data_IF_255259992639
#
_entry.id   IF_255259992639
#
_cell.length_a   1.000
_cell.length_b   1.000
_cell.length_c   1.000
_cell.angle_alpha   90.00
_cell.angle_beta   90.00
_cell.angle_gamma   90.00
#
_symmetry.space_group_name_H-M   'P 1'
#
loop_
_entity.id
_entity.type
_entity.pdbx_description
1 polymer ?
#
# COMPACT_ATOMS: atom_id res chain seq x y z
N UNK A 1 -25.50 64.80 -6.15
CA UNK A 1 -26.55 64.13 -6.87
C UNK A 1 -26.47 62.90 -5.84
N UNK A 2 -27.95 62.50 -5.94
CA UNK A 2 -27.94 61.22 -4.65
C UNK A 2 -27.73 59.82 -6.12
N UNK A 3 -27.54 58.78 -5.20
CA UNK A 3 -27.19 58.05 -5.72
C UNK A 3 -26.99 56.33 -5.38
N UNK A 4 -27.85 55.94 -4.32
CA UNK A 4 -28.69 54.97 -3.67
C UNK A 4 -29.39 54.08 -4.97
N UNK A 5 -30.02 52.96 -5.53
CA UNK A 5 -29.70 51.65 -4.63
C UNK A 5 -29.06 50.67 -5.71
N UNK A 6 -28.28 49.23 -5.20
CA UNK A 6 -29.49 47.80 -5.58
C UNK A 6 -28.34 46.97 -4.82
N UNK A 7 -29.48 46.19 -3.56
CA UNK A 7 -28.36 45.01 -3.30
C UNK A 7 -28.34 43.82 -4.48
N UNK A 8 -27.85 43.27 -4.26
CA UNK A 8 -27.82 41.42 -5.50
C UNK A 8 -27.14 40.76 -4.82
N UNK A 9 -27.47 39.71 -4.30
CA UNK A 9 -27.18 38.34 -3.98
C UNK A 9 -26.39 37.95 -3.01
N UNK A 10 -26.38 37.65 -1.90
CA UNK A 10 -25.32 36.54 -1.10
C UNK A 10 -25.23 35.90 -2.08
N UNK A 11 -24.07 35.24 -1.49
CA UNK A 11 -23.46 34.17 -2.17
C UNK A 11 -22.64 33.31 -1.56
N UNK A 12 -22.94 31.98 -0.86
CA UNK A 12 -22.34 31.33 0.36
C UNK A 12 -21.10 30.38 -0.57
N UNK A 13 -20.15 31.17 -0.65
CA UNK A 13 -18.80 31.20 -1.56
C UNK A 13 -17.84 30.26 -0.24
N UNK A 14 -18.01 29.06 -0.29
CA UNK A 14 -17.18 28.06 0.32
C UNK A 14 -15.83 28.04 -0.33
N UNK A 15 -14.91 28.86 0.09
CA UNK A 15 -13.57 29.37 -0.25
C UNK A 15 -12.73 28.01 -0.62
N UNK A 16 -12.22 27.84 -1.60
CA UNK A 16 -11.05 26.47 -2.15
C UNK A 16 -9.77 26.86 -1.18
N UNK A 17 -9.83 25.68 -0.19
CA UNK A 17 -8.74 25.60 0.89
C UNK A 17 -7.72 25.12 0.28
N UNK A 18 -6.37 26.71 -0.61
CA UNK A 18 -5.47 26.66 -1.49
C UNK A 18 -4.34 26.55 -0.01
N UNK A 19 -4.12 25.34 0.40
CA UNK A 19 -2.53 25.09 0.74
C UNK A 19 -1.32 25.64 0.31
N UNK A 20 -0.91 26.51 0.31
CA UNK A 20 0.53 26.98 -0.30
C UNK A 20 1.99 26.37 0.35
N UNK A 21 2.55 25.83 -0.72
CA UNK A 21 4.03 26.37 -0.34
C UNK A 21 4.80 24.37 -0.17
N UNK A 22 4.01 23.50 -0.17
CA UNK A 22 4.36 21.73 -0.34
C UNK A 22 4.82 21.29 -1.84
N UNK A 23 5.82 21.79 -2.31
CA UNK A 23 6.19 21.67 -3.62
C UNK A 23 6.05 19.92 -3.69
N UNK A 24 5.18 19.27 -4.03
CA UNK A 24 4.72 17.93 -4.60
C UNK A 24 5.76 17.57 -5.61
N UNK A 25 7.13 17.03 -5.67
CA UNK A 25 7.90 16.45 -6.49
C UNK A 25 7.48 15.45 -7.20
N UNK A 26 7.54 15.71 -8.21
CA UNK A 26 6.94 14.30 -9.02
C UNK A 26 7.73 13.97 -9.57
N UNK A 27 7.63 12.44 -8.44
CA UNK A 27 8.65 11.45 -9.03
C UNK A 27 8.27 10.71 -10.12
N UNK A 28 8.91 10.69 -11.21
CA UNK A 28 8.37 9.62 -12.55
C UNK A 28 8.63 8.57 -12.28
N UNK A 29 7.09 7.33 -13.17
CA UNK A 29 7.05 6.11 -13.16
C UNK A 29 8.20 5.62 -14.39
N UNK A 30 8.97 4.57 -13.72
CA UNK A 30 9.86 4.18 -14.98
C UNK A 30 10.85 5.28 -15.30
N UNK A 31 11.83 5.57 -14.70
CA UNK A 31 13.24 5.58 -15.79
C UNK A 31 14.17 4.25 -15.47
N UNK A 32 14.88 3.15 -16.45
CA UNK A 32 15.21 2.41 -15.58
C UNK A 32 16.51 2.35 -16.43
N UNK A 33 17.36 1.33 -15.79
CA UNK A 33 19.27 0.99 -16.05
C UNK A 33 20.20 2.60 -16.20
N UNK A 34 21.03 2.14 -15.64
CA UNK A 34 22.55 2.49 -15.00
C UNK A 34 22.72 4.29 -14.76
N UNK A 35 24.05 4.76 -14.67
CA UNK A 35 25.56 4.11 -14.46
C UNK A 35 25.97 4.55 -12.94
N UNK A 36 26.95 3.73 -12.18
CA UNK A 36 28.05 3.89 -11.91
C UNK A 36 28.71 5.20 -11.31
N UNK A 37 29.49 5.56 -10.34
CA UNK A 37 29.45 4.88 -8.98
C UNK A 37 29.77 5.91 -7.80
N UNK A 38 30.67 6.06 -7.20
CA UNK A 38 32.54 5.39 -7.41
C UNK A 38 32.38 6.46 -5.53
N UNK A 39 32.68 5.87 -4.84
CA UNK A 39 33.85 6.11 -3.53
C UNK A 39 34.13 4.91 -2.34
N UNK A 40 34.93 3.84 -2.74
CA UNK A 40 36.44 3.86 -1.62
C UNK A 40 36.37 3.62 -0.34
N UNK A 41 36.46 2.08 -0.03
CA UNK A 41 37.13 2.00 1.07
C UNK A 41 38.16 0.96 1.04
N UNK A 42 39.51 1.63 1.32
CA UNK A 42 40.61 0.69 0.93
C UNK A 42 40.35 -0.34 1.86
N UNK A 43 40.77 -1.71 1.74
CA UNK A 43 41.51 -2.56 2.10
C UNK A 43 41.70 -3.58 1.39
N UNK A 44 43.14 -3.46 0.58
CA UNK A 44 44.21 -4.55 -0.22
C UNK A 44 44.98 -5.49 0.94
N UNK A 45 44.80 -6.68 1.24
CA UNK A 45 45.99 -7.68 1.12
C UNK A 45 45.76 -9.15 0.43
N UNK A 46 46.25 -9.11 -0.61
CA UNK A 46 46.82 -10.48 -1.32
C UNK A 46 45.92 -11.95 -1.10
N UNK A 47 45.72 -12.51 -2.37
CA UNK A 47 46.11 -13.97 -2.75
C UNK A 47 45.85 -15.11 -1.63
N UNK A 48 44.88 -16.01 -1.82
CA UNK A 48 45.49 -17.49 -2.28
C UNK A 48 43.84 -18.23 -2.98
N UNK A 49 44.37 -19.16 -3.53
CA UNK A 49 43.61 -20.47 -3.39
C UNK A 49 41.96 -20.66 -4.58
N UNK A 50 41.96 -21.09 -5.34
CA UNK A 50 40.62 -21.16 -6.16
C UNK A 50 39.56 -22.39 -5.47
N UNK A 51 38.56 -21.67 -4.75
CA UNK A 51 37.64 -22.48 -3.93
C UNK A 51 36.49 -22.60 -4.29
N UNK A 52 35.56 -23.35 -4.70
CA UNK A 52 34.26 -23.32 -5.35
C UNK A 52 33.13 -22.64 -4.88
N UNK A 53 33.65 -21.44 -5.31
CA UNK A 53 32.57 -20.13 -4.98
C UNK A 53 30.87 -20.51 -5.93
N UNK A 54 30.16 -20.89 -5.18
CA UNK A 54 28.99 -21.76 -5.60
C UNK A 54 27.61 -20.88 -5.92
N UNK A 55 27.45 -21.18 -7.19
CA UNK A 55 26.70 -20.26 -7.93
C UNK A 55 25.16 -19.45 -7.56
N UNK A 56 25.33 -18.91 -6.26
CA UNK A 56 24.18 -18.48 -5.79
C UNK A 56 23.79 -17.29 -6.46
N UNK A 57 23.02 -17.48 -7.70
CA UNK A 57 22.17 -16.72 -8.57
C UNK A 57 21.17 -16.49 -8.09
N UNK A 58 20.80 -15.74 -7.00
CA UNK A 58 19.18 -15.26 -6.35
C UNK A 58 18.39 -14.93 -7.25
N UNK A 59 17.43 -16.13 -7.37
CA UNK A 59 16.54 -15.78 -7.99
C UNK A 59 15.52 -15.10 -7.44
N UNK A 60 15.23 -13.64 -8.21
CA UNK A 60 14.49 -12.86 -8.04
C UNK A 60 12.73 -13.78 -7.40
N UNK A 61 12.49 -13.83 -5.87
CA UNK A 61 11.10 -14.62 -5.49
C UNK A 61 9.93 -13.62 -6.27
N UNK A 62 9.58 -14.62 -7.12
CA UNK A 62 8.14 -14.13 -8.03
C UNK A 62 7.03 -13.20 -7.01
N UNK A 63 6.21 -12.64 -7.22
CA UNK A 63 5.08 -12.28 -6.50
C UNK A 63 4.20 -13.20 -7.01
N UNK A 64 3.63 -14.24 -6.69
CA UNK A 64 3.02 -14.98 -6.66
C UNK A 64 1.42 -15.22 -6.08
N UNK A 65 0.76 -14.31 -7.32
CA UNK A 65 -0.20 -14.54 -7.52
C UNK A 65 -1.06 -15.63 -6.35
N UNK A 66 -2.20 -15.14 -5.57
CA UNK A 66 -2.85 -16.02 -5.11
C UNK A 66 -4.22 -16.75 -5.68
N UNK A 67 -4.57 -18.13 -5.56
CA UNK A 67 -5.40 -18.46 -6.19
C UNK A 67 -6.49 -18.58 -5.62
N UNK A 68 -7.62 -19.37 -5.86
CA UNK A 68 -9.15 -19.19 -5.57
C UNK A 68 -8.88 -20.42 -4.35
N UNK A 69 -8.36 -21.13 -5.21
CA UNK A 69 -8.42 -22.27 -4.03
C UNK A 69 -7.27 -22.20 -3.17
N UNK A 70 -6.37 -21.72 -3.70
CA UNK A 70 -5.39 -21.11 -1.71
C UNK A 70 -6.06 -20.57 -1.34
N UNK A 71 -7.00 -19.27 -1.50
CA UNK A 71 -8.08 -18.57 -0.38
C UNK A 71 -9.00 -19.41 0.07
N UNK A 72 -9.47 -20.42 -0.35
CA UNK A 72 -10.71 -21.87 0.45
C UNK A 72 -9.76 -22.56 1.41
N UNK A 73 -8.64 -22.67 0.86
CA UNK A 73 -8.12 -23.45 1.63
C UNK A 73 -7.48 -23.09 2.85
N UNK A 74 -7.08 -21.73 2.68
CA UNK A 74 -6.74 -20.82 4.05
C UNK A 74 -7.94 -20.45 5.04
N UNK A 75 -9.41 -20.01 4.32
CA UNK A 75 -10.57 -20.02 4.81
C UNK A 75 -11.06 -21.15 5.74
N UNK A 76 -10.99 -22.44 4.93
CA UNK A 76 -11.09 -23.43 5.88
C UNK A 76 -9.95 -24.26 7.09
N UNK A 77 -8.45 -23.47 7.02
CA UNK A 77 -7.54 -23.90 7.81
C UNK A 77 -7.98 -22.75 8.53
N UNK A 78 -8.10 -21.69 8.85
CA UNK A 78 -8.12 -20.44 9.73
C UNK A 78 -9.28 -20.70 10.87
N UNK A 79 -10.56 -21.17 10.09
CA UNK A 79 -11.94 -21.81 10.93
C UNK A 79 -11.74 -22.71 11.48
N UNK A 80 -10.60 -24.01 11.15
CA UNK A 80 -10.53 -25.31 12.02
C UNK A 80 -9.62 -24.83 12.86
N UNK A 81 -8.91 -24.09 12.72
CA UNK A 81 -7.53 -24.38 13.72
C UNK A 81 -7.36 -22.55 14.25
N UNK A 82 -8.51 -21.81 14.02
CA UNK A 82 -8.27 -20.56 14.43
C UNK A 82 -7.13 -19.60 13.76
N UNK A 83 -7.38 -18.01 13.91
CA UNK A 83 -6.20 -17.00 13.56
C UNK A 83 -5.00 -17.26 14.80
N UNK A 84 -3.96 -18.06 13.73
CA UNK A 84 -2.84 -18.25 14.59
C UNK A 84 -1.94 -19.25 13.77
N UNK A 85 -1.14 -19.38 14.70
CA UNK A 85 0.36 -20.52 14.30
C UNK A 85 0.23 -20.60 12.36
N UNK A 86 0.55 -19.70 11.96
CA UNK A 86 0.56 -19.19 10.36
C UNK A 86 1.77 -20.28 9.51
N UNK A 87 2.83 -20.76 10.41
CA UNK A 87 4.02 -21.68 9.87
C UNK A 87 3.14 -22.86 10.00
N UNK A 88 2.76 -23.32 10.97
CA UNK A 88 1.74 -24.64 10.87
C UNK A 88 0.97 -24.99 10.07
N UNK A 89 0.06 -23.79 9.58
CA UNK A 89 -1.00 -23.91 8.65
C UNK A 89 -0.41 -23.50 7.13
N UNK A 90 0.72 -23.19 6.65
CA UNK A 90 1.20 -23.28 5.70
C UNK A 90 2.12 -24.71 5.29
N UNK A 91 2.26 -25.31 6.36
CA UNK A 91 2.88 -26.56 6.12
C UNK A 91 1.35 -27.49 5.39
N UNK A 92 0.64 -26.95 4.98
CA UNK A 92 -0.78 -27.87 4.61
C UNK A 92 -0.77 -27.21 2.84
N UNK A 93 -0.17 -26.50 2.48
CA UNK A 93 0.05 -25.63 0.95
C UNK A 93 0.92 -26.54 0.53
N UNK A 94 0.71 -27.34 -0.95
CA UNK A 94 1.62 -27.79 -1.86
C UNK A 94 2.32 -26.72 -2.54
N UNK A 95 2.26 -25.32 -2.55
CA UNK A 95 2.93 -24.58 -2.74
C UNK A 95 3.80 -23.91 -1.99
N UNK A 96 4.90 -23.30 -2.03
CA UNK A 96 6.12 -22.23 -1.59
C UNK A 96 5.49 -20.97 -0.79
N UNK A 97 4.42 -21.41 0.14
CA UNK A 97 3.66 -20.49 0.54
C UNK A 97 4.18 -20.87 2.29
N UNK A 98 4.83 -19.25 2.50
CA UNK A 98 5.14 -19.13 4.08
C UNK A 98 4.09 -18.74 4.86
N UNK A 99 4.53 -19.21 6.40
CA UNK A 99 3.20 -18.37 7.03
C UNK A 99 3.04 -16.86 7.49
N UNK A 100 4.21 -16.14 6.98
CA UNK A 100 4.21 -14.80 6.40
C UNK A 100 2.93 -14.16 5.49
N UNK A 101 3.51 -14.77 4.35
CA UNK A 101 2.57 -14.67 3.51
C UNK A 101 1.13 -15.22 3.75
N UNK A 102 0.67 -16.23 4.13
CA UNK A 102 -0.58 -16.64 4.96
C UNK A 102 -1.14 -15.48 5.65
N UNK A 103 -0.47 -15.56 7.06
CA UNK A 103 -1.15 -13.65 7.57
C UNK A 103 -1.52 -12.62 6.96
N UNK A 104 -0.32 -12.31 6.02
CA UNK A 104 -0.72 -11.00 5.05
C UNK A 104 -2.09 -11.30 4.15
N UNK A 105 -1.99 -12.83 3.21
CA UNK A 105 -3.54 -13.03 2.69
C UNK A 105 -4.81 -12.65 3.46
N UNK A 106 -4.83 -13.45 4.78
CA UNK A 106 -5.40 -13.04 6.01
C UNK A 106 -6.05 -11.94 6.11
N UNK A 107 -5.11 -11.01 6.69
CA UNK A 107 -5.66 -9.94 7.38
C UNK A 107 -5.42 -8.74 6.52
N UNK A 108 -5.33 -9.15 5.68
CA UNK A 108 -5.54 -7.75 3.78
C UNK A 108 -6.54 -8.05 3.14
N UNK A 109 -6.96 -9.38 3.10
CA UNK A 109 -8.14 -9.81 1.81
C UNK A 109 -9.14 -10.89 2.55
N UNK A 110 -9.06 -11.76 3.60
CA UNK A 110 -9.42 -13.13 3.89
C UNK A 110 -10.43 -13.03 4.89
N UNK A 111 -10.04 -12.09 6.20
CA UNK A 111 -10.74 -11.69 7.09
C UNK A 111 -11.87 -11.40 6.91
N UNK A 112 -13.24 -12.03 7.50
CA UNK A 112 -14.43 -11.70 6.84
C UNK A 112 -15.14 -10.16 7.81
N UNK A 113 -13.73 -9.58 8.53
CA UNK A 113 -14.38 -8.28 9.00
C UNK A 113 -14.00 -7.18 8.22
N UNK A 114 -13.36 -7.29 7.35
CA UNK A 114 -13.25 -6.46 5.98
C UNK A 114 -14.47 -6.36 4.97
N UNK A 115 -14.15 -5.13 4.80
CA UNK A 115 -15.80 -4.78 4.06
C UNK A 115 -15.11 -4.39 2.34
N UNK A 116 -15.79 -4.89 1.96
CA UNK A 116 -16.05 -4.87 0.53
C UNK A 116 -16.50 -3.61 -0.27
N UNK A 117 -16.86 -2.86 0.25
CA UNK A 117 -17.82 -1.76 -0.58
C UNK A 117 -16.90 -0.74 -1.07
N UNK A 118 -17.47 0.21 -1.80
CA UNK A 118 -17.14 1.26 -2.46
C UNK A 118 -16.73 2.09 -1.41
N UNK A 119 -15.60 3.08 -1.53
CA UNK A 119 -15.22 4.20 -0.78
C UNK A 119 -16.18 5.43 -0.42
N UNK A 120 -16.65 5.74 0.63
CA UNK A 120 -17.23 6.94 0.68
C UNK A 120 -16.33 7.84 0.79
N UNK A 121 -17.05 9.08 0.32
CA UNK A 121 -16.63 10.13 0.15
C UNK A 121 -15.95 11.12 1.44
N UNK A 122 -16.43 10.70 2.50
CA UNK A 122 -16.35 10.66 3.80
C UNK A 122 -14.97 9.84 4.40
N UNK A 123 -15.23 8.59 4.48
CA UNK A 123 -13.72 7.65 4.26
C UNK A 123 -12.85 8.75 3.65
N UNK A 124 -13.36 8.79 2.25
CA UNK A 124 -11.47 10.05 1.36
C UNK A 124 -10.89 10.80 2.54
N UNK A 125 -12.33 11.47 3.10
CA UNK A 125 -11.76 12.86 3.74
C UNK A 125 -11.16 12.89 4.89
N UNK A 126 -11.38 11.62 5.84
CA UNK A 126 -11.07 11.46 7.06
C UNK A 126 -9.69 10.47 6.52
N UNK A 127 -9.57 9.90 5.68
CA UNK A 127 -8.04 9.39 5.08
C UNK A 127 -7.22 10.27 4.49
N UNK A 128 -7.47 11.62 3.82
CA UNK A 128 -6.20 12.76 3.47
C UNK A 128 -6.44 13.17 4.47
N UNK A 129 -7.22 13.71 5.58
CA UNK A 129 -6.47 14.34 6.93
C UNK A 129 -5.68 14.07 7.59
N UNK A 130 -6.07 12.79 8.10
CA UNK A 130 -5.07 11.63 8.89
C UNK A 130 -3.87 11.57 8.39
N UNK A 131 -3.49 11.47 7.14
CA UNK A 131 -2.86 11.08 6.31
C UNK A 131 -1.65 13.14 6.12
N UNK A 132 -2.19 13.84 6.23
CA UNK A 132 -2.05 15.20 6.42
C UNK A 132 -1.36 15.62 7.84
N UNK A 133 -1.83 15.21 8.89
CA UNK A 133 -1.64 15.11 10.25
C UNK A 133 -0.69 14.08 10.57
N UNK A 134 0.11 13.54 9.52
CA UNK A 134 1.10 12.32 9.95
C UNK A 134 0.93 10.98 9.87
N UNK A 135 -0.08 10.57 10.36
CA UNK A 135 -0.74 9.63 10.95
C UNK A 135 -0.53 8.30 9.84
N UNK A 136 -0.21 7.19 11.06
CA UNK A 136 0.32 5.84 9.91
C UNK A 136 -0.65 5.32 9.55
N UNK A 137 -0.47 4.09 8.77
CA UNK A 137 -1.78 3.39 8.40
C UNK A 137 -2.47 2.62 9.36
N UNK A 138 -1.47 2.12 10.03
CA UNK A 138 -2.18 1.41 11.39
C UNK A 138 -2.36 2.14 12.47
N UNK A 139 -2.50 3.44 12.62
CA UNK A 139 -2.99 4.38 13.20
C UNK A 139 -4.61 4.42 12.66
N UNK A 140 -4.36 4.91 11.50
CA UNK A 140 -6.01 5.25 11.34
C UNK A 140 -6.59 4.12 10.42
N UNK A 141 -6.03 2.57 10.27
CA UNK A 141 -6.68 1.52 10.26
C UNK A 141 -7.70 1.34 11.70
N UNK A 142 -7.50 1.68 12.74
CA UNK A 142 -8.30 1.94 14.26
C UNK A 142 -9.29 2.78 14.33
N UNK A 143 -9.53 3.32 13.33
CA UNK A 143 -10.98 4.61 13.23
C UNK A 143 -11.44 4.29 12.16
N UNK A 144 -10.90 2.82 11.05
CA UNK A 144 -11.91 2.76 10.17
C UNK A 144 -12.38 1.16 10.03
N UNK A 145 -13.47 1.21 10.41
CA UNK A 145 -14.50 -0.21 10.93
C UNK A 145 -14.47 -0.76 9.96
N UNK A 146 -13.51 -2.12 9.61
CA UNK A 146 -13.65 -3.26 8.21
C UNK A 146 -12.44 -3.10 7.12
N UNK A 147 -11.79 -1.37 7.02
CA UNK A 147 -10.56 -1.25 6.54
C UNK A 147 -9.26 -1.94 6.88
N UNK A 148 -8.64 -2.26 6.50
CA UNK A 148 -7.25 -2.28 6.99
C UNK A 148 -5.62 -1.81 6.70
N UNK A 149 -4.94 -1.50 7.14
CA UNK A 149 -3.52 -0.38 6.71
C UNK A 149 -3.48 -0.45 5.19
N UNK A 150 -3.20 -1.91 4.60
CA UNK A 150 -3.28 -1.67 3.26
C UNK A 150 -4.17 -1.23 2.70
N UNK A 151 -5.56 -1.24 2.98
CA UNK A 151 -6.53 -0.78 1.74
C UNK A 151 -6.67 0.57 1.66
N UNK A 152 -6.62 1.80 2.86
CA UNK A 152 -5.92 2.76 3.48
C UNK A 152 -4.72 3.26 2.46
N UNK A 153 -3.76 2.69 2.69
CA UNK A 153 -2.59 2.79 2.08
C UNK A 153 -3.05 3.34 0.36
N UNK A 154 -3.74 1.64 -0.12
CA UNK A 154 -3.96 1.86 -1.56
C UNK A 154 -5.12 2.74 -2.21
N UNK A 155 -6.22 2.93 -1.51
CA UNK A 155 -6.77 4.21 -1.68
C UNK A 155 -6.13 5.51 -1.31
N UNK A 156 -5.39 5.79 -0.73
CA UNK A 156 -4.89 7.04 -0.19
C UNK A 156 -3.62 7.09 -1.99
N UNK A 157 -3.05 5.80 -2.04
CA UNK A 157 -2.65 6.11 -3.73
C UNK A 157 -3.52 5.87 -4.80
N UNK A 158 -4.47 5.80 -4.88
CA UNK A 158 -5.67 6.15 -5.97
C UNK A 158 -6.15 7.24 -6.11
N UNK A 159 -6.28 7.80 -4.97
CA UNK A 159 -6.89 9.51 -4.67
C UNK A 159 -5.75 10.64 -5.29
N UNK A 160 -4.53 10.24 -5.03
CA UNK A 160 -3.06 10.82 -5.60
C UNK A 160 -2.57 10.90 -6.72
N UNK A 161 -3.71 9.51 -7.54
CA UNK A 161 -3.33 9.80 -9.49
C UNK A 161 -4.05 10.54 -9.90
N UNK A 162 -5.11 10.89 -9.37
CA UNK A 162 -6.07 12.06 -9.90
C UNK A 162 -7.17 11.19 -10.93
N UNK A 163 -7.93 11.86 -10.98
CA UNK A 163 -9.50 11.55 -11.99
C UNK A 163 -9.20 10.58 -13.42
N UNK A 164 -8.29 10.72 -14.02
CA UNK A 164 -7.81 10.04 -15.08
C UNK A 164 -7.19 8.53 -15.13
N UNK A 165 -6.95 8.20 -13.69
CA UNK A 165 -5.94 7.30 -13.44
C UNK A 165 -6.69 5.76 -13.55
N UNK A 166 -8.18 5.72 -13.20
CA UNK A 166 -9.19 4.55 -13.15
C UNK A 166 -9.15 3.74 -14.38
N UNK A 167 -7.74 2.39 -14.73
CA UNK A 167 -7.96 1.96 -16.02
C UNK A 167 -9.37 1.02 -15.85
N UNK A 168 -9.71 1.35 -17.21
CA UNK A 168 -11.13 0.75 -17.23
C UNK A 168 -10.70 -0.53 -17.24
N UNK A 169 -11.53 -1.84 -16.68
CA UNK A 169 -12.02 -3.21 -16.53
C UNK A 169 -12.77 -3.84 -17.05
#
# INVERSE_FOLDING_TARGET
MRGEVQHMFDESGLAPFVVPGCQMSRIPIDSLLNEQDHEEASAEETEASPSLRSAKAAAKKSRTRWSAEEDEQLRTLVEKHGEGNWDFLASFFSTDRTGRQLRARWKNNLDPRLVRSVWASEEDARLLYGRAQGDSWSSLARSFPGRCDNDLKNRYYQLQRGPGSSKLR
#
